data_IF_466576014057
#
_entry.id   IF_466576014057
#
_cell.length_a   1.000
_cell.length_b   1.000
_cell.length_c   1.000
_cell.angle_alpha   90.00
_cell.angle_beta   90.00
_cell.angle_gamma   90.00
#
_symmetry.space_group_name_H-M   'P 1'
#
loop_
_entity.id
_entity.type
_entity.pdbx_description
1 polymer ?
#
# COMPACT_ATOMS: atom_id res chain seq x y z
N UNK A 1 8.82 -83.28 28.28
CA UNK A 1 8.61 -83.56 30.00
C UNK A 1 8.56 -81.72 30.42
N UNK A 2 10.09 -80.98 30.35
CA UNK A 2 10.19 -79.60 30.64
C UNK A 2 9.67 -78.97 30.26
N UNK A 3 9.42 -78.78 28.32
CA UNK A 3 8.83 -78.33 27.66
C UNK A 3 7.37 -78.40 28.10
N UNK A 4 6.12 -79.13 28.27
CA UNK A 4 5.38 -79.62 27.88
C UNK A 4 4.78 -79.00 29.31
N UNK A 5 5.42 -79.07 30.23
CA UNK A 5 5.49 -78.75 32.04
C UNK A 5 5.52 -77.13 31.61
N UNK A 6 6.18 -76.12 31.25
CA UNK A 6 6.36 -74.88 30.44
C UNK A 6 5.46 -74.25 29.61
N UNK A 7 4.55 -75.19 28.99
CA UNK A 7 3.28 -74.70 28.16
C UNK A 7 1.93 -75.41 28.91
N UNK A 8 2.07 -75.62 29.79
CA UNK A 8 1.16 -75.79 30.91
C UNK A 8 1.05 -75.12 32.05
N UNK A 9 2.12 -74.30 32.15
CA UNK A 9 2.24 -72.99 33.18
C UNK A 9 1.83 -71.39 32.24
N UNK A 10 2.50 -71.62 30.74
CA UNK A 10 1.50 -70.49 29.80
C UNK A 10 0.26 -70.92 30.17
N UNK A 11 -0.59 -71.70 29.58
CA UNK A 11 -2.00 -71.92 29.43
C UNK A 11 -2.46 -71.40 30.96
N UNK A 12 -2.28 -71.37 31.90
CA UNK A 12 -2.72 -70.88 33.00
C UNK A 12 -2.79 -69.22 32.32
N UNK A 13 -4.30 -68.82 32.51
CA UNK A 13 -4.43 -67.65 32.48
C UNK A 13 -4.14 -66.01 33.72
N UNK A 14 -4.25 -67.26 34.71
CA UNK A 14 -3.92 -66.01 36.13
C UNK A 14 -2.49 -65.76 36.51
N UNK A 15 -1.61 -66.89 36.05
CA UNK A 15 0.02 -66.97 36.42
C UNK A 15 0.77 -65.47 36.48
N UNK A 16 0.83 -65.20 37.44
CA UNK A 16 1.89 -63.94 37.51
C UNK A 16 2.98 -63.95 38.41
N UNK A 17 3.92 -62.62 38.40
CA UNK A 17 5.16 -62.71 39.05
C UNK A 17 4.49 -62.89 40.41
N UNK A 18 3.64 -62.97 40.88
CA UNK A 18 3.37 -62.62 42.57
C UNK A 18 2.63 -64.18 42.96
N UNK A 19 2.53 -64.89 42.25
CA UNK A 19 1.76 -66.47 42.14
C UNK A 19 2.25 -67.08 42.59
N UNK A 20 1.83 -67.92 43.71
CA UNK A 20 2.23 -69.12 45.02
C UNK A 20 2.45 -70.61 44.13
N UNK A 21 3.09 -70.73 44.76
CA UNK A 21 3.31 -72.46 43.56
C UNK A 21 2.55 -73.42 44.86
N UNK A 22 1.79 -72.99 45.59
CA UNK A 22 0.99 -73.48 46.63
C UNK A 22 -0.29 -74.10 46.03
N UNK A 23 -0.88 -72.82 45.23
CA UNK A 23 -1.96 -72.16 44.53
C UNK A 23 -2.10 -72.62 43.32
N UNK A 24 -1.44 -72.44 42.71
CA UNK A 24 -1.05 -72.90 41.05
C UNK A 24 -1.30 -74.44 41.18
N UNK A 25 -0.48 -75.58 41.79
CA UNK A 25 -0.27 -76.46 41.90
C UNK A 25 -1.48 -77.22 42.01
N UNK A 26 -2.46 -76.87 42.50
CA UNK A 26 -3.70 -77.54 42.64
C UNK A 26 -4.68 -77.30 41.30
N UNK A 27 -4.67 -76.39 40.43
CA UNK A 27 -5.26 -76.39 39.12
C UNK A 27 -5.04 -77.59 38.40
N UNK A 28 -3.59 -77.80 38.51
CA UNK A 28 -2.69 -78.67 37.44
C UNK A 28 -2.51 -80.29 37.89
N UNK A 29 -3.23 -80.50 38.97
CA UNK A 29 -2.69 -81.75 39.95
C UNK A 29 -3.18 -82.95 39.13
N UNK A 30 -4.42 -82.86 38.06
CA UNK A 30 -5.09 -83.83 37.13
C UNK A 30 -4.31 -84.02 35.19
N UNK A 31 -3.69 -82.94 35.30
CA UNK A 31 -3.40 -82.27 33.54
C UNK A 31 -1.68 -83.39 33.87
N UNK A 32 -2.20 -84.37 32.74
CA UNK A 32 -1.15 -85.32 32.21
C UNK A 32 0.90 -85.11 32.27
N UNK A 33 0.75 -83.98 31.78
CA UNK A 33 2.21 -82.85 31.53
C UNK A 33 2.60 -82.92 33.13
N UNK A 34 1.57 -82.77 34.08
CA UNK A 34 1.76 -81.96 35.24
C UNK A 34 2.16 -83.31 36.07
N UNK A 35 1.38 -84.72 35.91
CA UNK A 35 1.51 -85.95 36.50
C UNK A 35 3.16 -86.85 35.50
N UNK A 36 3.29 -86.33 34.47
CA UNK A 36 4.61 -86.45 33.52
C UNK A 36 5.97 -86.04 34.74
N UNK A 37 5.63 -85.61 35.43
CA UNK A 37 7.43 -84.99 36.25
C UNK A 37 7.51 -85.60 37.42
N UNK A 38 8.10 -86.78 37.61
CA UNK A 38 7.72 -87.52 38.96
C UNK A 38 8.33 -87.20 40.34
N UNK A 39 9.04 -85.55 40.05
CA UNK A 39 9.64 -85.17 41.15
C UNK A 39 9.05 -83.81 41.33
N UNK A 40 8.55 -83.54 42.33
CA UNK A 40 7.51 -82.44 43.06
C UNK A 40 8.67 -81.24 43.33
N UNK A 41 9.72 -81.40 43.50
CA UNK A 41 10.74 -80.38 43.76
C UNK A 41 11.20 -79.60 42.54
N UNK A 42 11.46 -80.30 42.14
CA UNK A 42 11.60 -80.18 40.17
C UNK A 42 10.43 -79.31 39.28
N UNK A 43 8.85 -79.86 39.43
CA UNK A 43 8.32 -78.66 39.11
C UNK A 43 7.63 -77.50 39.69
N UNK A 44 8.55 -77.38 41.53
CA UNK A 44 8.36 -76.30 41.35
C UNK A 44 9.40 -75.29 41.53
N UNK A 45 10.88 -76.19 40.94
CA UNK A 45 11.85 -74.97 40.37
C UNK A 45 11.33 -74.72 39.17
N UNK A 46 10.82 -75.52 38.34
CA UNK A 46 10.49 -75.06 36.94
C UNK A 46 9.56 -74.16 37.12
N UNK A 47 8.53 -73.84 37.96
CA UNK A 47 7.60 -72.92 37.91
C UNK A 47 8.50 -71.49 39.08
N UNK A 48 9.29 -71.98 39.92
CA UNK A 48 10.23 -70.79 40.26
C UNK A 48 11.08 -69.99 39.01
N UNK A 49 11.41 -70.52 37.43
CA UNK A 49 12.28 -70.77 36.91
C UNK A 49 11.09 -70.02 35.78
N UNK A 50 10.10 -69.95 35.76
CA UNK A 50 8.83 -69.55 34.73
C UNK A 50 8.98 -68.15 35.39
N UNK A 51 8.06 -68.08 36.99
CA UNK A 51 7.59 -67.02 37.28
C UNK A 51 8.83 -66.24 37.46
N UNK A 52 9.86 -66.12 37.59
CA UNK A 52 11.24 -65.10 37.52
C UNK A 52 11.36 -64.56 36.06
N UNK A 53 11.33 -65.70 34.82
CA UNK A 53 11.35 -65.13 33.64
C UNK A 53 10.05 -64.72 33.39
N UNK A 54 8.60 -64.60 33.69
CA UNK A 54 7.87 -63.59 33.76
C UNK A 54 8.35 -62.34 34.09
N UNK A 55 8.76 -62.41 35.51
CA UNK A 55 9.50 -60.90 36.00
C UNK A 55 10.36 -60.25 35.13
N UNK A 56 11.27 -60.82 34.75
CA UNK A 56 12.29 -60.41 33.85
C UNK A 56 12.01 -59.73 32.65
N UNK A 57 11.31 -60.50 32.42
CA UNK A 57 10.70 -60.45 30.92
C UNK A 57 9.44 -58.71 30.90
N UNK A 58 8.23 -58.81 32.00
CA UNK A 58 8.08 -57.54 32.40
C UNK A 58 9.20 -56.69 32.45
N UNK A 59 9.89 -56.64 33.16
CA UNK A 59 10.92 -55.39 33.68
C UNK A 59 11.86 -54.91 32.62
N UNK A 60 11.92 -56.34 31.53
CA UNK A 60 12.81 -55.61 29.85
C UNK A 60 12.02 -55.06 29.34
N UNK A 61 10.70 -55.55 29.07
CA UNK A 61 9.46 -54.26 28.20
C UNK A 61 9.40 -52.72 28.92
N UNK A 62 8.97 -53.13 30.31
CA UNK A 62 8.86 -51.53 31.07
C UNK A 62 9.94 -50.36 30.72
N UNK A 63 11.43 -51.15 30.89
CA UNK A 63 12.91 -50.37 30.81
C UNK A 63 12.88 -49.88 29.01
N UNK A 64 12.55 -50.60 28.37
CA UNK A 64 12.45 -50.42 26.65
C UNK A 64 11.83 -49.70 26.45
N UNK A 65 10.34 -49.79 27.01
CA UNK A 65 9.02 -48.58 26.92
C UNK A 65 9.28 -47.45 27.40
N UNK A 66 10.09 -47.25 28.81
CA UNK A 66 10.36 -45.83 28.87
C UNK A 66 11.59 -45.48 28.46
N UNK A 67 12.49 -46.37 27.65
CA UNK A 67 13.74 -45.59 26.99
C UNK A 67 13.15 -44.83 25.67
N UNK A 68 11.70 -45.49 25.09
CA UNK A 68 11.65 -45.32 23.96
C UNK A 68 10.21 -43.83 24.02
N UNK A 69 9.93 -43.68 25.19
CA UNK A 69 9.29 -42.26 25.86
C UNK A 69 10.19 -41.43 25.72
N UNK A 70 11.38 -41.67 26.08
CA UNK A 70 12.63 -40.55 26.53
C UNK A 70 13.21 -39.97 25.27
N UNK A 71 13.68 -41.22 24.62
CA UNK A 71 13.81 -41.06 23.13
C UNK A 71 13.18 -39.80 22.27
N UNK A 72 11.64 -40.56 22.59
CA UNK A 72 10.59 -39.69 21.69
C UNK A 72 10.55 -37.77 21.97
N UNK A 73 10.54 -37.63 23.44
CA UNK A 73 10.40 -36.65 23.81
C UNK A 73 11.60 -35.89 24.19
N UNK A 74 13.09 -36.55 23.47
CA UNK A 74 14.26 -35.93 23.21
C UNK A 74 14.22 -35.72 21.23
N UNK A 75 13.67 -36.20 20.71
CA UNK A 75 13.34 -35.75 19.46
C UNK A 75 12.29 -34.60 19.37
N UNK A 76 11.38 -34.74 20.20
CA UNK A 76 10.35 -33.89 19.80
C UNK A 76 11.15 -32.43 20.47
N UNK A 77 12.08 -32.24 21.57
CA UNK A 77 12.91 -31.12 21.98
C UNK A 77 13.46 -30.69 20.94
N UNK A 78 14.48 -31.35 20.16
CA UNK A 78 15.37 -31.40 19.32
C UNK A 78 14.68 -31.19 18.01
N UNK A 79 13.58 -31.30 17.66
CA UNK A 79 12.96 -30.63 16.25
C UNK A 79 12.12 -29.25 16.85
N UNK A 80 11.39 -29.22 17.70
CA UNK A 80 11.16 -27.88 18.57
C UNK A 80 12.47 -26.74 18.34
N UNK A 81 13.49 -27.20 18.55
CA UNK A 81 15.18 -26.16 18.85
C UNK A 81 15.25 -25.64 17.76
N UNK A 82 15.41 -26.93 16.26
CA UNK A 82 15.57 -26.62 15.27
C UNK A 82 14.87 -25.77 14.01
N UNK A 83 13.55 -26.50 14.75
CA UNK A 83 12.51 -25.56 14.18
C UNK A 83 12.70 -23.93 14.53
N UNK A 84 13.00 -23.35 16.16
CA UNK A 84 13.01 -22.29 16.58
C UNK A 84 14.31 -21.77 15.82
N UNK A 85 15.29 -22.45 16.02
CA UNK A 85 16.99 -21.70 14.91
C UNK A 85 16.72 -21.75 13.81
N UNK A 86 15.75 -22.06 12.73
CA UNK A 86 15.74 -21.82 11.20
C UNK A 86 14.95 -20.74 11.63
N UNK A 87 13.77 -20.29 12.17
CA UNK A 87 12.86 -19.65 12.29
C UNK A 87 13.65 -18.11 13.07
N UNK A 88 14.62 -17.96 13.80
CA UNK A 88 15.58 -16.85 14.14
C UNK A 88 16.19 -16.75 12.87
N UNK A 89 17.23 -17.73 12.26
CA UNK A 89 17.76 -17.59 11.25
C UNK A 89 17.08 -17.04 10.23
N UNK A 90 16.01 -17.81 10.03
CA UNK A 90 14.94 -16.69 8.65
C UNK A 90 14.61 -14.98 9.17
N UNK A 91 13.99 -15.37 10.19
CA UNK A 91 13.92 -13.49 10.57
C UNK A 91 15.58 -12.93 10.79
N UNK A 92 16.34 -13.44 11.03
CA UNK A 92 17.77 -12.65 11.19
C UNK A 92 18.40 -12.18 9.06
N UNK A 93 17.99 -13.10 8.45
CA UNK A 93 18.38 -13.20 7.68
C UNK A 93 17.39 -11.98 6.20
N UNK A 94 15.92 -12.10 6.69
CA UNK A 94 14.96 -11.10 5.92
C UNK A 94 15.67 -9.73 6.69
N UNK A 95 15.68 -9.48 8.36
CA UNK A 95 16.26 -8.18 8.69
C UNK A 95 17.45 -7.47 8.24
N UNK A 96 18.72 -8.73 7.82
CA UNK A 96 19.54 -7.88 7.37
C UNK A 96 19.54 -7.24 6.01
N UNK A 97 18.56 -8.35 5.01
CA UNK A 97 18.39 -7.92 3.57
C UNK A 97 17.77 -6.86 3.40
N UNK A 98 16.78 -6.42 4.72
CA UNK A 98 16.10 -5.31 4.69
C UNK A 98 16.68 -3.64 4.96
N UNK A 99 17.67 -3.91 6.52
CA UNK A 99 18.74 -3.30 6.74
C UNK A 99 19.48 -3.08 5.31
N UNK A 100 19.81 -4.22 4.71
CA UNK A 100 20.89 -3.25 3.35
C UNK A 100 20.47 -3.02 2.76
N UNK A 101 19.20 -2.92 2.31
CA UNK A 101 18.23 -2.12 0.84
C UNK A 101 18.09 -0.81 1.56
N UNK A 102 16.90 -0.58 2.65
CA UNK A 102 17.74 0.69 3.42
C UNK A 102 18.84 1.25 3.50
N UNK A 103 20.27 0.88 3.89
CA UNK A 103 21.38 1.55 4.00
C UNK A 103 21.66 1.83 2.01
N UNK A 104 21.42 1.25 0.32
CA UNK A 104 21.81 1.79 -0.39
C UNK A 104 20.57 2.75 -0.83
N UNK A 105 19.58 2.55 -0.10
CA UNK A 105 18.92 3.46 -0.71
C UNK A 105 18.84 4.92 0.00
N UNK A 106 19.33 5.25 1.11
CA UNK A 106 19.75 6.24 1.77
C UNK A 106 20.85 6.59 0.66
N UNK A 107 21.97 5.70 0.36
CA UNK A 107 22.92 6.04 -0.24
C UNK A 107 22.28 6.93 -1.90
N UNK A 108 21.46 6.31 -2.27
CA UNK A 108 21.29 6.49 -3.65
C UNK A 108 20.37 8.35 -3.59
N UNK A 109 19.47 8.15 -2.05
CA UNK A 109 19.07 9.39 -1.90
C UNK A 109 19.38 10.71 -1.89
N UNK A 110 21.05 10.49 -0.95
CA UNK A 110 22.00 11.14 -1.11
C UNK A 110 22.31 11.78 -2.13
N UNK A 111 22.92 10.68 -2.84
CA UNK A 111 23.27 10.88 -4.29
C UNK A 111 22.36 12.04 -5.51
N UNK A 112 21.06 11.82 -4.97
CA UNK A 112 19.78 12.32 -6.15
C UNK A 112 19.70 13.89 -5.32
N UNK A 113 19.77 13.79 -4.07
CA UNK A 113 19.90 15.23 -3.29
C UNK A 113 21.35 16.06 -4.01
N UNK A 114 22.14 15.51 -3.71
CA UNK A 114 23.58 16.59 -3.92
C UNK A 114 23.36 16.74 -5.69
N UNK A 115 22.91 15.31 -6.18
CA UNK A 115 22.79 15.88 -7.48
C UNK A 115 21.81 17.28 -8.20
N UNK A 116 20.33 17.32 -7.26
CA UNK A 116 19.62 18.53 -7.21
C UNK A 116 20.14 19.70 -6.92
N UNK A 117 20.99 19.46 -5.49
CA UNK A 117 21.59 21.25 -5.46
C UNK A 117 23.17 21.18 -6.86
N UNK A 118 23.53 20.43 -7.27
CA UNK A 118 24.69 21.09 -8.21
C UNK A 118 23.96 21.32 -9.36
N UNK A 119 22.50 21.00 -9.90
CA UNK A 119 21.66 21.33 -10.80
C UNK A 119 20.88 23.10 -10.39
N UNK A 120 20.20 22.65 -9.17
CA UNK A 120 20.18 24.13 -8.71
C UNK A 120 21.07 25.55 -8.78
N UNK A 121 22.06 24.82 -8.57
CA UNK A 121 23.21 25.51 -8.09
C UNK A 121 24.05 26.14 -9.54
N UNK A 122 24.11 25.42 -10.78
CA UNK A 122 24.86 25.64 -11.77
C UNK A 122 23.61 25.46 -13.08
N UNK A 123 22.78 25.01 -13.09
CA UNK A 123 21.77 24.87 -14.41
C UNK A 123 20.74 25.65 -14.18
N UNK A 124 20.71 26.88 -14.63
CA UNK A 124 19.52 28.32 -14.55
C UNK A 124 19.27 28.58 -15.68
N UNK A 125 19.15 27.99 -16.68
CA UNK A 125 18.81 28.59 -18.02
C UNK A 125 18.15 26.90 -18.40
N UNK A 126 16.37 27.38 -18.48
CA UNK A 126 15.72 25.90 -18.82
C UNK A 126 15.89 25.33 -19.83
N UNK A 127 16.17 26.11 -20.73
CA UNK A 127 16.74 26.03 -22.29
C UNK A 127 18.24 24.79 -22.55
N UNK A 128 18.97 24.70 -21.42
CA UNK A 128 20.14 24.12 -21.60
C UNK A 128 19.58 22.67 -21.82
N UNK A 129 20.43 22.41 -23.05
CA UNK A 129 20.92 21.05 -23.34
C UNK A 129 22.09 19.99 -21.95
N UNK A 130 21.04 18.67 -22.05
CA UNK A 130 22.02 17.84 -21.13
C UNK A 130 23.42 17.54 -21.37
N UNK A 131 23.70 17.91 -22.89
CA UNK A 131 25.36 17.69 -23.09
C UNK A 131 26.38 19.05 -22.47
N UNK A 132 25.15 19.93 -22.56
CA UNK A 132 26.26 21.35 -21.88
C UNK A 132 26.17 21.64 -20.56
N UNK A 133 24.78 20.86 -19.95
CA UNK A 133 25.05 21.05 -18.49
C UNK A 133 26.17 20.17 -17.95
N UNK A 134 26.34 18.33 -18.74
CA UNK A 134 26.92 16.97 -17.92
C UNK A 134 28.25 18.39 -18.29
N UNK A 135 28.92 18.85 -19.34
CA UNK A 135 30.24 19.47 -19.31
C UNK A 135 30.53 20.37 -18.56
N UNK A 136 29.40 21.26 -17.71
CA UNK A 136 29.71 21.92 -16.78
C UNK A 136 29.96 21.21 -15.18
N UNK A 137 28.84 20.24 -15.12
CA UNK A 137 28.14 19.81 -14.05
C UNK A 137 29.97 18.82 -13.75
N UNK A 138 30.42 17.91 -14.16
CA UNK A 138 31.64 17.39 -13.94
C UNK A 138 32.86 17.76 -13.60
N UNK A 139 32.97 19.32 -13.89
CA UNK A 139 34.13 20.21 -13.45
C UNK A 139 33.83 20.68 -11.95
N UNK A 140 32.96 20.45 -11.07
CA UNK A 140 32.43 20.45 -9.96
C UNK A 140 32.91 19.36 -8.51
N UNK A 141 33.72 20.00 -7.72
CA UNK A 141 34.22 18.45 -7.20
C UNK A 141 32.95 17.86 -6.13
N UNK A 142 31.72 18.27 -6.29
CA UNK A 142 30.79 17.36 -5.81
C UNK A 142 30.15 16.58 -7.02
N UNK A 143 30.56 16.58 -8.03
CA UNK A 143 30.00 15.48 -8.95
C UNK A 143 30.46 13.91 -8.63
N UNK A 144 31.58 13.51 -7.91
CA UNK A 144 31.99 12.59 -7.62
C UNK A 144 30.85 11.43 -6.71
N UNK A 145 30.47 12.83 -5.54
CA UNK A 145 28.90 12.47 -5.01
C UNK A 145 27.77 11.35 -5.99
N UNK A 146 27.92 12.02 -7.13
CA UNK A 146 26.71 11.48 -8.15
C UNK A 146 27.35 10.60 -8.86
N UNK A 147 28.41 10.54 -8.94
CA UNK A 147 28.97 9.03 -9.62
C UNK A 147 27.91 7.93 -9.66
N UNK A 148 27.91 7.46 -8.19
CA UNK A 148 26.55 6.16 -7.62
C UNK A 148 25.35 6.24 -8.76
N UNK A 149 24.63 7.33 -9.04
CA UNK A 149 23.74 7.25 -10.01
C UNK A 149 23.71 7.04 -11.66
N UNK A 150 22.51 5.83 -12.06
CA UNK A 150 23.02 5.93 -12.98
C UNK A 150 22.48 6.92 -14.46
N UNK A 151 23.04 6.74 -15.62
CA UNK A 151 22.69 7.91 -16.62
C UNK A 151 21.97 8.42 -16.84
N UNK A 152 20.84 7.71 -16.95
CA UNK A 152 18.97 7.40 -17.42
C UNK A 152 18.76 8.33 -16.35
N UNK A 153 18.94 8.25 -15.66
CA UNK A 153 18.49 8.60 -13.97
C UNK A 153 18.92 10.29 -13.42
N UNK A 154 20.11 10.48 -13.69
CA UNK A 154 21.13 12.12 -14.12
C UNK A 154 20.09 12.47 -15.20
N UNK A 155 19.90 11.95 -16.23
CA UNK A 155 19.26 12.58 -17.24
C UNK A 155 17.41 12.87 -17.10
N UNK A 156 16.95 11.76 -16.54
CA UNK A 156 15.81 12.63 -15.88
C UNK A 156 15.38 13.24 -14.98
N UNK A 157 16.34 13.16 -13.97
CA UNK A 157 16.72 14.09 -12.70
C UNK A 157 16.47 16.06 -13.66
N UNK A 158 17.62 15.63 -14.15
CA UNK A 158 17.51 17.16 -15.13
C UNK A 158 16.73 17.42 -15.87
N UNK A 159 16.13 16.81 -16.86
CA UNK A 159 14.97 17.11 -17.26
C UNK A 159 13.74 17.89 -16.60
N UNK A 160 13.48 16.44 -15.64
CA UNK A 160 12.53 17.24 -14.24
C UNK A 160 13.26 18.47 -13.55
N UNK A 161 14.53 18.88 -13.23
CA UNK A 161 14.57 20.49 -12.67
C UNK A 161 14.25 21.47 -14.23
N UNK A 162 14.37 21.06 -15.28
CA UNK A 162 14.45 22.17 -16.51
C UNK A 162 12.86 22.24 -16.26
N UNK A 163 12.02 21.32 -16.57
CA UNK A 163 10.43 21.78 -16.35
C UNK A 163 10.20 22.06 -14.86
N UNK A 164 10.59 22.39 -13.75
CA UNK A 164 10.48 23.02 -12.44
C UNK A 164 11.08 24.70 -13.10
N UNK A 165 11.98 24.77 -13.19
CA UNK A 165 12.47 26.12 -13.45
C UNK A 165 11.73 26.83 -14.98
N UNK A 166 11.22 25.67 -15.48
CA UNK A 166 10.31 26.50 -16.54
C UNK A 166 8.68 27.16 -16.42
N UNK A 167 8.37 26.06 -14.51
CA UNK A 167 6.94 26.12 -14.37
C UNK A 167 7.37 27.63 -13.21
N UNK A 168 8.37 27.79 -13.00
CA UNK A 168 8.58 28.52 -11.79
C UNK A 168 8.93 30.27 -12.32
N UNK A 169 9.37 30.01 -14.03
CA UNK A 169 9.16 30.99 -14.67
C UNK A 169 7.83 31.29 -15.25
N UNK A 170 7.31 30.70 -15.81
CA UNK A 170 5.41 30.67 -15.77
C UNK A 170 4.84 31.55 -14.68
N UNK A 171 5.24 30.78 -13.48
CA UNK A 171 4.48 31.17 -12.57
C UNK A 171 4.20 32.40 -11.85
N UNK A 172 5.71 32.93 -12.22
CA UNK A 172 6.11 34.53 -12.11
C UNK A 172 5.25 35.62 -13.23
N UNK A 173 5.54 34.56 -14.61
CA UNK A 173 4.67 35.49 -15.88
C UNK A 173 3.17 35.69 -15.41
N UNK A 174 2.23 34.77 -15.38
CA UNK A 174 1.27 34.38 -14.55
C UNK A 174 0.52 35.71 -13.46
N UNK A 175 2.02 35.57 -12.16
CA UNK A 175 1.68 36.64 -11.54
C UNK A 175 1.28 37.94 -11.92
N UNK A 176 2.87 38.46 -12.54
CA UNK A 176 2.41 39.16 -13.26
C UNK A 176 1.17 39.86 -14.16
N UNK A 177 0.60 38.44 -14.78
CA UNK A 177 -0.38 38.91 -15.35
C UNK A 177 -1.78 39.00 -14.80
N UNK A 178 -1.72 38.82 -13.20
CA UNK A 178 -2.90 38.42 -12.46
C UNK A 178 -2.47 40.33 -11.74
N UNK A 179 -1.46 40.54 -11.43
CA UNK A 179 -1.40 42.42 -11.07
C UNK A 179 -1.45 43.53 -12.36
N UNK A 180 -1.62 42.89 -13.23
CA UNK A 180 -1.77 43.65 -14.31
C UNK A 180 -3.26 43.70 -14.36
N UNK A 181 -3.89 44.97 -13.91
CA UNK A 181 -5.41 45.31 -13.91
C UNK A 181 -5.92 45.46 -14.73
N UNK A 182 -5.31 46.03 -15.84
CA UNK A 182 -5.70 46.25 -17.09
C UNK A 182 -6.24 45.49 -17.99
N UNK A 183 -5.75 44.14 -17.26
CA UNK A 183 -6.00 43.32 -18.75
C UNK A 183 -7.57 42.53 -18.26
N UNK A 184 -8.43 42.48 -19.07
CA UNK A 184 -10.20 42.00 -19.65
C UNK A 184 -9.59 40.33 -20.17
N UNK A 185 -11.04 39.85 -20.28
CA UNK A 185 -10.92 38.83 -20.97
C UNK A 185 -10.77 38.53 -22.52
N UNK A 186 -11.03 40.04 -22.66
CA UNK A 186 -10.98 40.61 -24.49
C UNK A 186 -9.90 41.05 -24.70
N UNK A 187 -8.31 41.10 -23.73
CA UNK A 187 -7.59 42.29 -24.20
C UNK A 187 -6.83 41.15 -25.04
N UNK A 188 -6.09 41.99 -26.10
CA UNK A 188 -5.09 41.61 -27.00
C UNK A 188 -3.77 41.12 -26.58
N UNK A 189 -2.74 40.60 -26.97
CA UNK A 189 -1.60 40.23 -26.61
C UNK A 189 -0.78 41.37 -27.03
N UNK A 190 -0.99 43.05 -27.71
CA UNK A 190 -0.59 43.82 -28.65
C UNK A 190 -0.29 44.89 -27.33
N UNK A 191 -1.75 45.08 -26.77
CA UNK A 191 -2.50 45.81 -25.52
C UNK A 191 -1.37 45.88 -24.61
N UNK A 192 -1.45 44.18 -23.68
CA UNK A 192 -1.04 44.06 -22.93
C UNK A 192 0.70 43.81 -23.21
N UNK A 193 1.28 43.40 -24.03
CA UNK A 193 2.72 43.53 -23.94
C UNK A 193 3.24 45.12 -24.24
N UNK A 194 2.70 46.06 -24.53
CA UNK A 194 2.95 47.33 -23.86
C UNK A 194 3.13 47.59 -22.65
N UNK A 195 2.08 47.03 -21.69
CA UNK A 195 2.44 46.90 -20.00
C UNK A 195 3.38 46.67 -19.61
N UNK A 196 3.77 45.25 -20.19
CA UNK A 196 4.22 44.53 -19.59
C UNK A 196 5.75 44.35 -20.34
N UNK A 197 6.24 45.43 -21.01
CA UNK A 197 7.66 44.77 -21.73
C UNK A 197 8.34 45.15 -20.76
N UNK A 198 8.49 46.16 -19.71
CA UNK A 198 9.21 46.51 -18.97
C UNK A 198 10.00 45.75 -17.48
N UNK A 199 8.40 44.82 -16.97
CA UNK A 199 8.91 44.16 -16.04
C UNK A 199 9.67 43.12 -16.32
N UNK A 200 10.56 42.61 -15.48
CA UNK A 200 11.75 41.36 -15.36
C UNK A 200 11.23 40.44 -15.52
N UNK A 201 10.11 40.09 -15.27
CA UNK A 201 9.28 38.81 -14.88
C UNK A 201 8.93 38.12 -16.34
N UNK A 202 8.59 39.39 -17.21
CA UNK A 202 8.54 39.18 -18.76
C UNK A 202 9.41 38.81 -19.58
N UNK A 203 10.83 39.42 -18.82
CA UNK A 203 12.61 38.81 -19.85
C UNK A 203 12.66 37.91 -19.36
N UNK A 204 12.27 37.47 -17.74
CA UNK A 204 12.68 36.41 -16.99
C UNK A 204 12.70 35.16 -18.14
N UNK A 205 10.77 35.56 -18.21
CA UNK A 205 9.86 34.20 -18.88
C UNK A 205 10.42 33.55 -20.23
N UNK A 206 10.23 34.59 -21.36
CA UNK A 206 11.24 34.13 -22.33
C UNK A 206 11.55 35.66 -22.89
N UNK A 207 12.85 35.53 -23.65
CA UNK A 207 12.86 36.33 -24.82
C UNK A 207 12.30 36.23 -26.02
N UNK A 208 11.79 34.83 -26.14
CA UNK A 208 10.79 34.50 -27.24
C UNK A 208 9.37 34.81 -27.10
N UNK A 209 9.23 36.45 -27.85
CA UNK A 209 7.60 37.08 -28.14
C UNK A 209 6.64 35.97 -28.30
N UNK A 210 6.62 35.07 -29.32
CA UNK A 210 5.58 34.30 -30.06
C UNK A 210 5.55 32.56 -28.41
N UNK A 211 6.38 32.70 -27.44
CA UNK A 211 6.19 32.18 -26.64
C UNK A 211 5.37 32.75 -25.50
N UNK A 212 6.24 34.09 -25.21
CA UNK A 212 5.26 34.90 -24.27
C UNK A 212 3.87 35.25 -24.75
N UNK A 213 3.39 35.35 -25.83
CA UNK A 213 2.07 35.62 -26.30
C UNK A 213 1.21 34.46 -26.21
N UNK A 214 1.70 32.87 -26.89
CA UNK A 214 1.44 32.02 -26.50
C UNK A 214 0.45 31.59 -24.96
N UNK A 215 1.81 31.83 -24.49
CA UNK A 215 1.45 31.62 -22.66
C UNK A 215 0.26 32.51 -22.42
N UNK A 216 0.42 33.93 -22.78
CA UNK A 216 -0.83 34.79 -22.44
C UNK A 216 -2.33 34.62 -23.19
N UNK A 217 -2.09 33.48 -24.14
CA UNK A 217 -3.47 33.17 -25.01
C UNK A 217 -4.17 32.18 -23.88
N UNK A 218 -2.84 30.99 -23.78
CA UNK A 218 -3.63 30.04 -22.35
C UNK A 218 -3.95 30.35 -21.12
N UNK A 219 -3.21 31.90 -20.64
CA UNK A 219 -3.57 32.08 -19.48
C UNK A 219 -4.71 33.02 -19.64
N UNK A 220 -5.53 33.50 -20.80
CA UNK A 220 -6.59 34.07 -21.02
C UNK A 220 -7.72 32.97 -20.76
N UNK A 221 -7.55 31.71 -21.19
CA UNK A 221 -8.08 30.74 -21.55
C UNK A 221 -8.94 30.02 -20.31
N UNK A 222 -7.39 29.98 -19.59
CA UNK A 222 -7.49 29.70 -18.16
C UNK A 222 -8.71 30.27 -17.32
N UNK A 223 -8.22 31.78 -17.47
CA UNK A 223 -9.21 32.56 -16.74
C UNK A 223 -10.64 32.84 -16.85
N UNK A 224 -10.72 32.32 -18.75
CA UNK A 224 -12.42 32.38 -19.21
C UNK A 224 -12.60 31.12 -18.48
N UNK A 225 -12.26 29.97 -18.57
CA UNK A 225 -12.95 28.53 -18.52
C UNK A 225 -13.22 28.99 -16.55
N UNK A 226 -12.05 29.72 -15.55
CA UNK A 226 -12.74 29.97 -14.31
C UNK A 226 -13.63 30.51 -14.54
N UNK A 227 -13.76 31.88 -14.99
CA UNK A 227 -15.44 32.65 -15.20
C UNK A 227 -16.38 32.24 -15.20
N UNK A 228 -16.33 31.27 -16.35
CA UNK A 228 -17.55 30.23 -16.60
C UNK A 228 -17.79 29.08 -15.78
N UNK A 229 -16.68 28.49 -15.40
CA UNK A 229 -17.35 28.06 -13.91
C UNK A 229 -17.65 28.58 -12.73
N UNK A 230 -17.41 29.90 -12.33
CA UNK A 230 -17.67 30.83 -11.40
C UNK A 230 -19.27 31.21 -11.71
N UNK A 231 -19.56 31.47 -12.78
CA UNK A 231 -20.16 32.02 -13.34
C UNK A 231 -21.62 30.84 -12.83
N UNK A 232 -21.92 29.82 -11.79
CA UNK A 232 -22.72 29.13 -11.13
C UNK A 232 -23.46 29.75 -10.45
N UNK A 233 -25.07 30.61 -11.02
CA UNK A 233 -25.99 31.32 -10.66
C UNK A 233 -26.34 30.31 -8.69
N UNK A 234 -25.26 31.31 -7.53
CA UNK A 234 -25.63 30.04 -6.34
C UNK A 234 -26.88 30.76 -6.14
N UNK A 235 -28.14 29.79 -5.89
CA UNK A 235 -29.41 30.16 -5.46
C UNK A 235 -30.62 30.54 -4.75
N UNK A 236 -30.25 32.03 -5.36
CA UNK A 236 -31.44 32.65 -5.19
C UNK A 236 -32.35 32.94 -6.32
N UNK A 237 -32.23 31.84 -7.22
CA UNK A 237 -32.99 31.93 -8.26
C UNK A 237 -33.63 30.93 -8.25
N UNK A 238 -33.70 29.76 -7.27
CA UNK A 238 -34.21 28.83 -6.98
C UNK A 238 -35.83 28.70 -7.44
N UNK A 239 -36.52 30.37 -7.24
CA UNK A 239 -37.77 30.02 -7.32
C UNK A 239 -38.58 31.14 -8.62
N UNK A 240 -38.43 31.32 -9.29
CA UNK A 240 -38.13 31.70 -10.04
C UNK A 240 -38.71 31.09 -11.92
N UNK A 241 -39.81 31.02 -12.63
CA UNK A 241 -40.05 30.70 -13.75
C UNK A 241 -39.38 30.98 -15.21
N UNK A 242 -39.22 30.31 -15.82
CA UNK A 242 -38.35 31.26 -17.30
C UNK A 242 -39.29 32.45 -17.40
N UNK A 243 -40.89 32.50 -17.06
CA UNK A 243 -41.63 33.43 -17.81
C UNK A 243 -41.44 35.13 -17.24
N UNK A 244 -41.00 34.69 -15.86
CA UNK A 244 -40.28 35.78 -14.89
C UNK A 244 -38.96 36.88 -15.39
N UNK A 245 -38.00 35.97 -15.95
CA UNK A 245 -36.81 36.72 -15.89
C UNK A 245 -37.12 37.48 -17.54
N UNK A 246 -37.37 37.85 -18.61
CA UNK A 246 -37.69 38.50 -19.35
C UNK A 246 -38.06 40.11 -18.88
N UNK A 247 -39.14 39.81 -18.03
CA UNK A 247 -40.07 41.24 -17.79
C UNK A 247 -39.98 41.73 -16.08
N UNK A 248 -38.64 41.67 -15.35
CA UNK A 248 -38.67 42.13 -13.79
C UNK A 248 -37.21 42.68 -14.51
N UNK A 249 -37.40 44.30 -13.75
CA UNK A 249 -36.25 45.43 -13.73
C UNK A 249 -35.50 44.69 -12.59
N UNK A 250 -36.09 43.89 -10.97
CA UNK A 250 -35.57 43.53 -10.26
C UNK A 250 -34.40 42.41 -9.96
N UNK A 251 -34.77 41.57 -11.34
CA UNK A 251 -33.63 40.64 -11.06
C UNK A 251 -32.51 41.43 -12.08
N UNK A 252 -32.13 42.26 -13.01
CA UNK A 252 -31.35 42.82 -13.89
C UNK A 252 -30.77 43.75 -12.47
N UNK A 253 -31.19 44.15 -11.33
CA UNK A 253 -30.57 44.92 -10.27
C UNK A 253 -29.83 43.69 -9.80
N UNK A 254 -30.28 42.50 -9.15
CA UNK A 254 -29.36 41.70 -8.21
C UNK A 254 -28.50 41.10 -8.94
N UNK A 255 -28.39 40.85 -10.27
CA UNK A 255 -26.92 40.43 -11.43
C UNK A 255 -25.75 41.30 -11.28
N UNK A 256 -26.22 42.91 -11.60
CA UNK A 256 -25.68 43.79 -11.81
C UNK A 256 -24.93 44.21 -9.98
N UNK A 257 -25.48 43.17 -8.75
CA UNK A 257 -24.12 43.45 -7.52
C UNK A 257 -23.10 42.34 -7.46
N UNK A 258 -23.24 41.13 -7.88
CA UNK A 258 -22.18 39.52 -8.80
C UNK A 258 -21.42 39.85 -9.17
N UNK A 259 -20.04 39.91 -8.37
CA UNK A 259 -18.49 40.24 -9.47
C UNK A 259 -18.41 39.73 -9.93
N UNK A 260 -18.91 37.96 -10.14
CA UNK A 260 -18.99 37.23 -11.07
C UNK A 260 -19.79 37.39 -12.52
N UNK A 261 -20.78 38.28 -12.68
CA UNK A 261 -21.36 38.61 -13.88
C UNK A 261 -20.80 39.78 -14.22
N UNK A 262 -20.08 40.59 -13.02
CA UNK A 262 -19.59 41.73 -14.02
C UNK A 262 -18.11 41.50 -14.46
N UNK A 263 -17.42 40.19 -13.88
CA UNK A 263 -15.92 39.89 -14.97
C UNK A 263 -16.25 39.64 -16.06
N UNK A 264 -17.74 38.76 -16.47
CA UNK A 264 -17.96 38.59 -17.85
C UNK A 264 -19.00 39.82 -18.80
N UNK A 265 -18.45 40.68 -18.13
CA UNK A 265 -19.27 42.14 -18.67
C UNK A 265 -18.53 42.23 -19.43
N UNK A 266 -16.92 42.43 -20.19
CA UNK A 266 -16.14 42.23 -21.58
C UNK A 266 -16.50 41.33 -22.36
N UNK A 267 -17.31 40.31 -22.42
CA UNK A 267 -17.57 39.38 -23.38
C UNK A 267 -19.04 39.33 -23.02
N UNK A 268 -20.19 40.03 -23.55
CA UNK A 268 -21.57 40.51 -23.47
C UNK A 268 -22.29 39.19 -23.79
N UNK A 269 -21.50 38.87 -24.94
CA UNK A 269 -22.21 37.39 -25.68
C UNK A 269 -22.04 36.04 -25.24
N UNK A 270 -20.63 35.66 -24.65
CA UNK A 270 -20.50 34.39 -24.05
C UNK A 270 -21.43 35.01 -22.56
N UNK A 271 -21.87 35.59 -21.92
CA UNK A 271 -22.56 36.24 -20.53
C UNK A 271 -23.93 35.56 -21.08
N UNK A 272 -24.61 36.63 -21.86
CA UNK A 272 -25.81 35.90 -22.55
C UNK A 272 -25.89 34.10 -22.93
N UNK A 273 -25.24 33.69 -23.30
CA UNK A 273 -25.10 31.89 -23.54
C UNK A 273 -25.38 31.53 -22.49
N UNK A 274 -24.63 32.22 -21.47
CA UNK A 274 -24.24 31.29 -19.73
C UNK A 274 -25.38 31.49 -19.56
N UNK A 275 -26.00 32.72 -19.31
CA UNK A 275 -27.96 33.01 -18.84
C UNK A 275 -28.45 32.09 -19.79
N UNK A 276 -29.14 32.30 -20.74
CA UNK A 276 -29.51 31.65 -21.15
C UNK A 276 -29.67 29.99 -20.84
N UNK A 277 -28.23 29.36 -21.28
CA UNK A 277 -28.05 27.77 -20.69
C UNK A 277 -28.90 27.75 -19.27
N UNK A 278 -28.42 28.52 -18.86
CA UNK A 278 -28.95 28.44 -17.03
C UNK A 278 -30.22 28.59 -17.01
N UNK A 279 -31.59 29.28 -17.46
CA UNK A 279 -32.30 29.48 -17.57
C UNK A 279 -33.29 28.20 -18.36
N UNK A 280 -32.15 27.34 -19.43
CA UNK A 280 -32.46 26.25 -19.87
C UNK A 280 -32.58 24.77 -18.87
N UNK A 281 -31.64 25.28 -18.22
CA UNK A 281 -31.21 24.21 -16.87
C UNK A 281 -32.12 24.05 -16.07
N UNK A 282 -32.84 25.03 -15.83
CA UNK A 282 -34.25 25.46 -14.43
C UNK A 282 -35.86 24.91 -15.17
N UNK A 283 -35.60 25.75 -16.23
CA UNK A 283 -36.63 24.76 -17.04
C UNK A 283 -36.94 23.73 -16.94
N UNK A 284 -35.95 22.90 -17.79
CA UNK A 284 -35.35 21.13 -17.40
C UNK A 284 -35.95 20.69 -16.17
N UNK A 285 -35.15 21.72 -15.09
CA UNK A 285 -35.08 20.68 -13.32
C UNK A 285 -36.83 20.87 -12.92
N UNK A 286 -37.31 22.02 -13.60
CA UNK A 286 -38.78 22.02 -12.87
C UNK A 286 -38.79 22.93 -11.63
N UNK A 287 -39.71 23.39 -11.25
CA UNK A 287 -39.65 24.42 -9.80
C UNK A 287 -39.54 22.88 -8.49
N UNK A 288 -38.69 23.54 -7.81
CA UNK A 288 -37.93 22.59 -6.40
C UNK A 288 -39.39 21.97 -5.97
N UNK A 289 -39.76 20.54 -5.72
CA UNK A 289 -40.18 19.93 -4.68
C UNK A 289 -40.75 20.43 -3.57
N UNK A 290 -42.08 20.59 -3.04
CA UNK A 290 -42.73 21.60 -2.03
C UNK A 290 -41.85 20.62 -0.65
N UNK A 291 -41.58 21.16 -0.01
CA UNK A 291 -40.85 20.94 1.77
C UNK A 291 -41.38 19.78 2.20
N UNK A 292 -43.21 19.61 1.63
CA UNK A 292 -43.61 18.41 2.30
C UNK A 292 -43.86 17.49 1.09
N UNK A 293 -43.16 17.39 0.00
CA UNK A 293 -42.92 15.89 -0.74
C UNK A 293 -41.97 15.18 -0.22
N UNK A 294 -42.66 14.12 0.66
CA UNK A 294 -41.82 12.51 0.64
C UNK A 294 -41.69 12.04 -0.26
N UNK A 295 -40.34 11.41 0.00
CA UNK A 295 -39.46 10.92 -1.36
C UNK A 295 -40.49 9.89 -2.23
N UNK A 296 -40.81 9.65 -3.59
CA UNK A 296 -41.58 8.86 -4.10
C UNK A 296 -40.62 7.18 -3.81
N UNK A 297 -41.59 6.17 -2.88
CA UNK A 297 -41.06 5.38 -2.64
C UNK A 297 -41.04 4.77 -4.34
N UNK A 298 -39.58 4.06 -4.59
CA UNK A 298 -38.73 3.03 -5.45
C UNK A 298 -40.04 2.38 -5.78
N UNK A 299 -40.90 1.70 -6.21
CA UNK A 299 -41.23 0.59 -6.65
C UNK A 299 -40.22 -0.57 -6.79
N UNK A 300 -40.02 -1.42 -6.47
CA UNK A 300 -38.42 -2.27 -7.30
C UNK A 300 -39.62 -3.00 -7.77
N UNK A 301 -39.53 -3.11 -9.06
CA UNK A 301 -39.47 -3.57 -10.48
C UNK A 301 -38.69 -5.08 -9.94
N UNK A 302 -39.70 -6.69 -9.79
CA UNK A 302 -39.21 -7.98 -10.19
C UNK A 302 -39.72 -7.85 -11.53
#
# INVERSE_FOLDING_TARGET
MKKDFLELLQEQKNLDKHSRWSDVKKSMAEDARYRAVDSSSQREEWFKEYVAKLASTQHGHEGEEESAREREKQERIEASLREREKEVQRTLSTHLRERDKEREQHKHDEAVQHFNALLTDLVRNPDASWREAKRTLRKDHRWDLVEPLEREEREKLFTEHLEQLQRKKKDKYRDLLDETTAITLSSTWKEVKKIIREDPRYSKFSSSERKCEKEFKEYLKDKMAAAKSDFRPRSKLRNRSSTCWTSKKSSRLSLQKDKRYLVLGCIPDERRKLLMAYVEDLDRRGPPPPPTASEPTRRSNK
#
